data_IF_343308475206
#
_entry.id   IF_343308475206
#
_cell.length_a   1.000
_cell.length_b   1.000
_cell.length_c   1.000
_cell.angle_alpha   90.00
_cell.angle_beta   90.00
_cell.angle_gamma   90.00
#
_symmetry.space_group_name_H-M   'P 1'
#
loop_
_entity.id
_entity.type
_entity.pdbx_description
1 polymer ?
#
# COMPACT_ATOMS: atom_id res chain seq x y z
N UNK A 1 -1.04 0.59 -33.85
CA UNK A 1 -0.66 0.32 -35.06
C UNK A 1 -0.09 0.97 -35.97
N UNK A 2 -0.01 2.34 -36.32
CA UNK A 2 0.24 2.94 -36.80
C UNK A 2 2.15 3.12 -37.42
N UNK A 3 3.06 2.22 -35.83
CA UNK A 3 4.28 2.23 -35.93
C UNK A 3 4.74 0.98 -37.01
N UNK A 4 3.64 -0.32 -37.37
CA UNK A 4 3.62 -1.56 -38.02
C UNK A 4 3.39 -1.28 -39.15
N UNK A 5 2.89 0.13 -39.97
CA UNK A 5 2.54 0.02 -41.24
C UNK A 5 0.56 0.25 -41.19
N UNK A 6 -0.02 -0.46 -39.99
CA UNK A 6 -1.72 -0.30 -40.26
C UNK A 6 -2.39 1.35 -39.63
N UNK A 7 -3.35 1.29 -40.23
CA UNK A 7 -4.16 2.00 -39.78
C UNK A 7 -5.53 1.81 -39.38
N UNK A 8 -6.23 2.29 -38.08
CA UNK A 8 -7.57 1.74 -38.02
C UNK A 8 -8.23 3.58 -38.36
N UNK A 9 -9.22 3.23 -38.72
CA UNK A 9 -10.12 4.77 -39.81
C UNK A 9 -11.28 4.91 -38.80
N UNK A 10 -12.03 5.69 -38.57
CA UNK A 10 -13.16 6.64 -37.72
C UNK A 10 -12.75 5.93 -36.56
N UNK A 11 -11.35 6.42 -35.72
CA UNK A 11 -11.72 6.51 -34.66
C UNK A 11 -12.53 7.74 -33.71
N UNK A 12 -12.67 8.58 -34.42
CA UNK A 12 -13.80 9.56 -33.89
C UNK A 12 -15.02 9.99 -35.14
N UNK A 13 -16.06 10.32 -34.77
CA UNK A 13 -17.33 10.72 -35.09
C UNK A 13 -17.74 12.05 -34.73
N UNK A 14 -18.41 12.98 -35.55
CA UNK A 14 -19.16 14.00 -35.32
C UNK A 14 -20.48 13.63 -35.14
N UNK A 15 -21.12 14.28 -33.91
CA UNK A 15 -22.33 14.03 -34.23
C UNK A 15 -23.64 15.54 -35.03
N UNK A 16 -24.48 15.11 -34.55
CA UNK A 16 -25.17 16.22 -35.52
C UNK A 16 -25.49 17.68 -34.73
N UNK A 17 -25.21 17.54 -32.96
CA UNK A 17 -24.88 19.38 -32.97
C UNK A 17 -22.90 19.39 -33.06
N UNK A 18 -22.37 18.99 -33.90
CA UNK A 18 -21.32 19.34 -34.62
C UNK A 18 -19.87 19.20 -33.47
N UNK A 19 -20.43 18.59 -32.44
CA UNK A 19 -19.17 18.10 -31.41
C UNK A 19 -18.77 16.78 -31.85
N UNK A 20 -17.01 16.60 -31.78
CA UNK A 20 -16.25 15.38 -31.89
C UNK A 20 -16.08 14.82 -30.66
N UNK A 21 -16.55 13.48 -30.98
CA UNK A 21 -16.52 12.68 -29.83
C UNK A 21 -15.45 11.38 -30.35
N UNK A 22 -14.74 10.52 -29.36
CA UNK A 22 -13.89 8.99 -29.81
C UNK A 22 -14.70 8.11 -29.85
N UNK A 23 -14.68 7.54 -30.86
CA UNK A 23 -15.21 6.36 -31.50
C UNK A 23 -15.04 5.18 -30.48
N UNK A 24 -16.12 4.41 -29.46
CA UNK A 24 -15.73 3.41 -28.89
C UNK A 24 -16.23 2.11 -29.14
N UNK A 25 -16.66 2.31 -30.52
CA UNK A 25 -18.02 1.23 -31.06
C UNK A 25 -19.33 1.84 -31.02
N UNK A 26 -19.50 3.05 -31.22
CA UNK A 26 -20.98 3.40 -31.57
C UNK A 26 -21.08 4.00 -32.88
N UNK A 27 -19.77 3.60 -34.10
CA UNK A 27 -19.87 3.92 -35.40
C UNK A 27 -18.68 2.42 -35.87
N UNK A 28 -19.05 2.26 -37.15
CA UNK A 28 -18.49 1.30 -37.48
C UNK A 28 -16.71 1.91 -37.58
N UNK A 29 -15.70 0.55 -37.18
CA UNK A 29 -14.42 1.29 -37.55
C UNK A 29 -14.00 0.32 -38.56
N UNK A 30 -12.61 0.49 -39.08
CA UNK A 30 -11.97 0.14 -40.50
C UNK A 30 -10.79 -0.09 -40.73
N UNK A 31 -10.23 -1.39 -40.02
CA UNK A 31 -9.07 -1.52 -40.14
C UNK A 31 -8.60 -1.86 -41.38
N UNK A 32 -7.04 -1.48 -41.42
CA UNK A 32 -6.21 -1.41 -43.13
C UNK A 32 -4.72 -1.95 -42.38
N UNK A 33 -4.35 -3.56 -42.89
CA UNK A 33 -3.28 -4.16 -42.64
C UNK A 33 -2.06 -3.30 -43.85
N UNK A 34 -0.67 -2.85 -43.55
CA UNK A 34 -0.03 -2.56 -44.31
C UNK A 34 -0.39 -0.79 -45.18
N UNK A 35 -1.19 -0.41 -44.97
CA UNK A 35 -1.08 0.94 -45.24
C UNK A 35 0.10 1.63 -45.84
N UNK A 36 0.87 1.97 -44.88
CA UNK A 36 2.10 2.00 -45.43
C UNK A 36 3.37 1.65 -45.06
N UNK A 37 4.62 1.75 -45.65
CA UNK A 37 5.79 1.16 -44.81
C UNK A 37 5.78 1.24 -43.09
N UNK A 38 6.05 0.42 -42.40
CA UNK A 38 6.40 0.39 -41.30
C UNK A 38 7.76 0.66 -40.75
N UNK A 39 7.67 1.22 -39.68
CA UNK A 39 8.47 2.41 -38.79
C UNK A 39 9.82 0.90 -38.18
N UNK A 40 8.65 -0.09 -37.22
CA UNK A 40 9.02 -0.90 -37.06
C UNK A 40 8.53 -2.11 -36.84
N UNK A 41 9.26 -3.42 -36.94
CA UNK A 41 8.19 -4.72 -37.25
C UNK A 41 7.52 -4.65 -36.04
N UNK A 42 6.64 -5.57 -36.62
CA UNK A 42 5.13 -6.37 -35.93
C UNK A 42 5.80 -7.38 -34.10
N UNK A 43 6.96 -7.85 -34.59
CA UNK A 43 7.51 -8.54 -33.46
C UNK A 43 8.00 -7.39 -32.57
N UNK A 44 8.83 -6.24 -32.98
CA UNK A 44 9.26 -5.51 -31.86
C UNK A 44 8.49 -4.47 -31.19
N UNK A 45 7.20 -4.49 -31.90
CA UNK A 45 6.10 -3.46 -31.71
C UNK A 45 5.28 -4.23 -30.09
N UNK A 46 4.97 -5.84 -30.36
CA UNK A 46 4.27 -6.31 -29.83
C UNK A 46 5.40 -6.32 -28.49
N UNK A 47 6.80 -7.10 -28.86
CA UNK A 47 7.39 -7.16 -27.86
C UNK A 47 7.08 -5.87 -26.67
N UNK A 48 7.68 -4.46 -26.98
CA UNK A 48 7.52 -3.31 -26.47
C UNK A 48 6.28 -3.23 -25.75
N UNK A 49 4.88 -3.80 -26.11
CA UNK A 49 3.93 -3.45 -25.86
C UNK A 49 3.51 -4.45 -24.65
N UNK A 50 4.30 -5.48 -24.95
CA UNK A 50 4.05 -6.74 -23.57
C UNK A 50 5.09 -5.87 -22.49
N UNK A 51 6.45 -5.67 -22.73
CA UNK A 51 6.92 -4.42 -21.81
C UNK A 51 5.96 -3.93 -21.38
N UNK A 52 5.31 -3.10 -21.57
CA UNK A 52 4.39 -1.89 -21.15
C UNK A 52 3.37 -2.31 -20.27
N UNK A 53 2.50 -3.21 -21.07
CA UNK A 53 1.50 -4.43 -20.48
C UNK A 53 1.91 -4.68 -19.27
N UNK A 54 3.41 -5.22 -19.08
CA UNK A 54 3.76 -5.88 -17.72
C UNK A 54 3.86 -5.13 -16.84
N UNK A 55 4.79 -3.88 -16.87
CA UNK A 55 5.45 -2.39 -15.64
C UNK A 55 3.81 -1.91 -15.84
N UNK A 56 3.22 -1.95 -16.70
CA UNK A 56 1.64 -1.10 -16.61
C UNK A 56 0.96 -2.10 -15.21
N UNK A 57 0.90 -3.45 -15.12
CA UNK A 57 0.53 -4.14 -14.51
C UNK A 57 1.09 -4.50 -12.90
N UNK A 58 2.19 -4.36 -12.85
CA UNK A 58 3.54 -4.51 -11.92
C UNK A 58 2.89 -2.73 -11.32
N UNK A 59 2.44 -1.89 -11.94
CA UNK A 59 2.23 -0.40 -11.33
C UNK A 59 1.06 -0.60 -11.23
N UNK A 60 -0.17 -1.08 -11.63
CA UNK A 60 -1.51 -1.06 -11.30
C UNK A 60 -1.95 -2.03 -10.08
N UNK A 61 -1.24 -2.59 -9.58
CA UNK A 61 -1.41 -3.23 -8.23
C UNK A 61 -1.82 -1.36 -6.90
N UNK A 62 -1.57 -0.48 -7.27
CA UNK A 62 -1.76 1.01 -6.87
C UNK A 62 -2.82 1.56 -7.93
N UNK A 63 -3.86 1.11 -7.32
CA UNK A 63 -5.04 1.89 -7.96
C UNK A 63 -5.16 2.87 -6.89
N UNK A 64 -4.64 4.39 -7.39
CA UNK A 64 -4.59 5.25 -6.91
C UNK A 64 -3.76 6.51 -7.18
N UNK A 65 -3.72 7.30 -8.40
CA UNK A 65 -3.35 8.21 -8.55
C UNK A 65 -2.03 8.06 -9.93
N UNK A 66 -1.93 8.04 -11.29
CA UNK A 66 -1.09 8.03 -12.29
C UNK A 66 0.29 8.83 -11.76
N UNK A 67 -0.05 10.24 -10.80
CA UNK A 67 1.42 11.10 -10.46
C UNK A 67 1.79 10.96 -8.99
N UNK A 68 1.51 9.76 -8.27
CA UNK A 68 2.09 9.64 -7.05
C UNK A 68 3.51 9.51 -6.59
N UNK A 69 3.70 8.59 -7.34
CA UNK A 69 5.25 8.25 -6.95
C UNK A 69 6.45 8.73 -7.84
N UNK A 70 6.19 10.18 -8.14
CA UNK A 70 7.64 10.78 -8.76
C UNK A 70 8.61 11.13 -8.17
N UNK A 71 8.46 11.32 -6.71
CA UNK A 71 9.12 12.09 -5.78
C UNK A 71 9.50 11.08 -4.39
N UNK A 72 10.36 11.37 -3.37
CA UNK A 72 10.37 10.36 -2.75
C UNK A 72 9.39 10.58 -1.60
N UNK A 73 8.74 11.41 -1.34
CA UNK A 73 7.93 11.86 -0.27
C UNK A 73 6.37 11.77 -0.67
N UNK A 74 6.28 11.46 -2.11
CA UNK A 74 4.92 11.65 -2.98
C UNK A 74 3.89 10.69 -2.32
N UNK A 75 2.70 10.91 -1.95
CA UNK A 75 1.76 9.89 -1.17
C UNK A 75 1.78 9.46 0.52
N UNK A 76 3.41 10.29 0.60
CA UNK A 76 3.78 9.00 1.92
C UNK A 76 3.92 10.02 2.96
N UNK A 77 3.62 11.40 2.71
CA UNK A 77 3.51 12.66 3.70
C UNK A 77 2.02 12.76 3.68
N UNK A 78 1.39 12.46 5.55
CA UNK A 78 -0.19 12.34 5.72
C UNK A 78 -0.25 14.19 6.92
N UNK A 79 -1.19 14.59 6.92
CA UNK A 79 -1.71 15.70 7.72
C UNK A 79 -2.24 14.68 9.34
N UNK A 80 -1.21 15.26 10.23
CA UNK A 80 -1.85 14.33 11.87
C UNK A 80 -3.21 15.26 12.14
N UNK A 81 -3.42 16.64 11.11
CA UNK A 81 -4.62 17.36 11.51
C UNK A 81 -6.28 16.85 10.93
N UNK A 82 -6.03 16.44 9.70
CA UNK A 82 -6.93 16.40 9.09
C UNK A 82 -6.94 15.01 8.25
N UNK A 83 -5.52 14.33 8.22
CA UNK A 83 -5.86 12.85 7.47
C UNK A 83 -5.71 13.12 6.14
N UNK A 84 -5.25 14.23 5.34
CA UNK A 84 -5.24 14.64 3.83
C UNK A 84 -4.21 14.86 3.91
N UNK A 85 -3.45 13.76 2.25
CA UNK A 85 -2.19 13.96 1.91
C UNK A 85 -1.66 15.12 1.61
N UNK A 86 -0.67 15.60 1.25
CA UNK A 86 0.43 16.60 1.21
C UNK A 86 1.07 16.30 -0.06
N UNK A 87 0.85 17.50 -1.40
CA UNK A 87 0.98 17.83 -2.72
C UNK A 87 1.91 18.64 -2.87
N UNK A 88 3.23 18.05 -3.87
CA UNK A 88 4.54 19.00 -3.28
C UNK A 88 4.11 20.51 -4.35
N UNK A 89 4.56 21.30 -3.72
CA UNK A 89 4.67 22.82 -4.84
C UNK A 89 6.04 23.67 -5.00
N UNK A 90 6.45 23.89 -5.60
CA UNK A 90 7.72 24.71 -6.15
C UNK A 90 6.86 26.24 -5.65
N UNK A 91 7.84 26.72 -4.03
CA UNK A 91 7.78 28.46 -4.15
C UNK A 91 8.75 28.98 -4.82
N UNK A 92 8.41 30.24 -4.65
CA UNK A 92 9.53 31.27 -5.61
C UNK A 92 9.59 32.24 -4.37
N UNK A 93 11.04 32.53 -3.72
CA UNK A 93 11.02 33.72 -2.56
C UNK A 93 11.87 34.98 -3.72
N UNK A 94 11.64 35.90 -3.21
CA UNK A 94 12.42 37.32 -3.90
C UNK A 94 14.08 36.91 -4.34
N UNK A 95 14.67 35.92 -3.39
CA UNK A 95 16.29 35.45 -3.41
C UNK A 95 16.45 33.56 -4.36
N UNK A 96 15.47 33.01 -3.43
CA UNK A 96 15.43 31.45 -3.65
C UNK A 96 14.36 31.30 -4.00
N UNK A 97 14.19 29.58 -4.77
CA UNK A 97 13.56 28.88 -4.89
C UNK A 97 13.49 27.81 -3.85
N UNK A 98 12.46 27.09 -3.70
CA UNK A 98 12.54 26.20 -2.43
C UNK A 98 11.12 25.46 -3.14
N UNK A 99 11.28 24.11 -2.25
CA UNK A 99 10.47 22.83 -2.74
C UNK A 99 9.73 22.82 -1.00
N UNK A 100 8.25 22.95 -1.81
CA UNK A 100 7.56 23.03 -0.43
C UNK A 100 5.90 21.75 -0.25
N UNK A 101 6.02 21.25 0.25
CA UNK A 101 4.62 20.22 0.59
C UNK A 101 3.62 20.70 1.22
N UNK A 102 2.44 21.07 1.02
CA UNK A 102 1.11 21.42 1.26
C UNK A 102 0.26 20.86 1.32
N UNK A 103 -0.53 20.56 2.53
CA UNK A 103 -1.70 19.86 2.85
C UNK A 103 -2.70 20.06 1.85
N UNK A 104 -3.13 19.09 1.09
CA UNK A 104 -4.53 19.28 0.48
C UNK A 104 -5.57 19.65 0.10
N UNK A 105 -5.96 19.10 1.66
CA UNK A 105 -7.08 20.13 1.99
C UNK A 105 -7.08 21.58 2.72
N UNK A 106 -6.09 21.86 3.08
CA UNK A 106 -5.80 23.40 3.21
C UNK A 106 -5.37 24.20 2.25
N UNK A 107 -4.94 23.45 0.76
CA UNK A 107 -5.32 24.03 -0.25
C UNK A 107 -6.63 24.03 -0.94
N UNK A 108 -6.95 23.51 -0.68
CA UNK A 108 -8.62 23.44 -1.48
C UNK A 108 -9.53 24.09 -0.60
N UNK A 109 -9.48 24.37 0.76
CA UNK A 109 -10.22 25.20 1.65
C UNK A 109 -9.18 25.43 2.88
N UNK A 110 -8.93 26.63 3.28
CA UNK A 110 -7.80 26.68 4.02
C UNK A 110 -8.42 26.92 5.26
N UNK A 111 -9.83 27.04 5.81
CA UNK A 111 -10.52 27.01 7.32
C UNK A 111 -10.81 25.43 7.35
N UNK A 112 -10.99 24.51 6.42
CA UNK A 112 -10.62 23.35 6.80
C UNK A 112 -9.61 22.12 7.49
N UNK A 113 -8.35 23.22 7.53
CA UNK A 113 -7.18 22.39 8.67
C UNK A 113 -6.02 23.57 8.12
N UNK A 114 -5.89 24.03 9.47
CA UNK A 114 -4.69 24.86 9.72
C UNK A 114 -3.45 24.39 9.44
N UNK A 115 -3.04 23.30 9.00
CA UNK A 115 -1.65 23.29 8.49
C UNK A 115 -1.21 23.60 7.04
N UNK A 116 -0.43 24.21 6.77
CA UNK A 116 -0.03 24.97 5.54
C UNK A 116 0.86 23.99 4.88
N UNK A 117 1.98 24.29 5.10
CA UNK A 117 3.43 23.74 4.48
C UNK A 117 4.06 23.36 5.65
N UNK A 118 4.96 22.66 4.67
CA UNK A 118 6.44 22.16 5.18
C UNK A 118 7.53 22.07 3.90
N UNK A 119 8.76 22.82 4.49
CA UNK A 119 10.26 22.45 3.56
C UNK A 119 10.56 21.46 3.21
N UNK A 120 10.85 20.78 1.78
CA UNK A 120 11.73 19.75 1.76
C UNK A 120 12.86 19.24 2.48
N UNK A 121 13.25 20.13 2.41
CA UNK A 121 14.97 20.25 2.81
C UNK A 121 14.82 19.89 4.47
N UNK A 122 13.70 20.33 4.99
CA UNK A 122 13.80 20.31 6.46
C UNK A 122 13.33 18.97 7.14
N UNK A 123 12.44 18.56 6.06
CA UNK A 123 12.18 17.14 6.07
C UNK A 123 13.46 15.86 5.98
N UNK A 124 13.99 16.61 4.55
CA UNK A 124 15.26 15.76 4.54
C UNK A 124 16.27 15.96 5.54
N UNK A 125 16.59 16.81 5.81
CA UNK A 125 17.34 17.12 7.14
C UNK A 125 16.66 16.35 8.52
N UNK A 126 15.58 16.43 9.04
CA UNK A 126 14.62 15.67 9.70
C UNK A 126 14.80 14.15 9.87
N UNK A 127 14.88 13.47 8.50
CA UNK A 127 15.37 11.80 8.33
C UNK A 127 16.62 11.80 8.45
N UNK A 128 17.79 12.27 8.27
CA UNK A 128 19.41 12.43 8.45
C UNK A 128 19.42 12.17 9.76
N UNK A 129 18.73 13.23 10.54
CA UNK A 129 18.84 13.35 11.92
C UNK A 129 17.99 11.75 12.51
N UNK A 130 16.94 11.42 12.40
CA UNK A 130 16.31 10.24 12.79
C UNK A 130 17.22 9.49 12.51
N UNK A 131 17.93 9.14 11.20
CA UNK A 131 18.63 7.98 10.84
C UNK A 131 19.68 7.68 11.64
N UNK A 132 20.62 8.70 11.63
CA UNK A 132 21.89 8.89 13.00
C UNK A 132 21.92 8.86 14.05
N UNK A 133 20.36 9.26 14.80
CA UNK A 133 20.22 8.94 16.05
C UNK A 133 19.76 7.15 16.55
N UNK A 134 19.03 6.53 15.49
CA UNK A 134 19.04 5.51 15.32
C UNK A 134 20.36 4.14 14.95
N UNK A 135 21.40 4.88 14.40
CA UNK A 135 22.29 4.35 13.74
C UNK A 135 23.11 4.58 15.42
N UNK A 136 22.86 5.81 16.36
CA UNK A 136 24.00 5.44 17.68
C UNK A 136 23.04 4.50 18.65
N UNK A 137 22.12 4.50 18.94
CA UNK A 137 21.25 3.97 19.58
C UNK A 137 20.63 2.44 19.49
N UNK A 138 20.62 2.22 18.14
CA UNK A 138 20.04 1.11 18.08
C UNK A 138 20.61 -0.46 18.60
N UNK A 139 21.83 -0.12 19.35
CA UNK A 139 21.41 -1.44 20.25
C UNK A 139 20.39 -1.70 21.34
N UNK A 140 20.27 0.17 21.95
CA UNK A 140 19.36 0.27 22.88
C UNK A 140 18.02 0.44 22.60
N UNK A 141 17.79 0.76 21.38
CA UNK A 141 15.98 0.72 20.59
C UNK A 141 16.05 -0.29 19.91
N UNK A 142 16.43 -0.71 18.92
CA UNK A 142 15.84 -1.84 18.22
C UNK A 142 16.45 -3.46 18.55
N UNK A 143 17.54 -3.30 19.19
CA UNK A 143 17.53 -4.94 19.64
C UNK A 143 16.98 -5.54 20.76
N UNK A 144 16.41 -4.56 21.70
CA UNK A 144 15.12 -4.57 22.96
C UNK A 144 13.46 -5.09 21.54
N UNK A 145 13.49 -4.40 21.13
CA UNK A 145 12.23 -3.95 20.38
C UNK A 145 12.19 -5.46 19.45
N UNK A 146 12.96 -5.40 18.56
CA UNK A 146 13.10 -7.41 17.78
C UNK A 146 12.65 -8.12 18.87
N UNK A 147 14.03 -8.34 20.24
CA UNK A 147 13.59 -9.46 21.14
C UNK A 147 12.12 -9.82 21.83
N UNK A 148 11.45 -8.75 21.96
CA UNK A 148 10.30 -8.42 22.64
C UNK A 148 9.62 -8.74 21.43
N UNK A 149 9.93 -8.22 20.21
CA UNK A 149 8.31 -8.84 18.95
C UNK A 149 8.55 -10.39 18.54
N UNK A 150 10.12 -11.35 18.96
CA UNK A 150 10.18 -12.60 19.06
C UNK A 150 9.88 -13.14 20.04
N UNK A 151 9.52 -12.61 21.13
CA UNK A 151 9.00 -13.22 22.44
C UNK A 151 7.48 -13.38 22.62
N UNK A 152 6.92 -12.79 22.35
CA UNK A 152 5.22 -12.29 22.28
C UNK A 152 4.47 -13.31 21.29
N UNK A 153 4.89 -13.36 20.38
CA UNK A 153 4.34 -14.41 19.42
C UNK A 153 4.36 -16.47 19.04
N UNK A 154 5.66 -16.30 19.77
CA UNK A 154 5.14 -17.89 19.01
C UNK A 154 4.60 -18.83 19.86
N UNK A 155 4.63 -18.84 20.81
CA UNK A 155 4.11 -20.00 21.72
C UNK A 155 2.38 -19.56 22.29
N UNK A 156 2.03 -18.54 22.46
CA UNK A 156 1.08 -18.39 22.66
C UNK A 156 0.02 -18.65 21.59
N UNK A 157 0.08 -18.27 20.38
CA UNK A 157 -0.48 -17.83 19.29
C UNK A 157 -0.57 -19.25 18.81
N UNK A 158 0.31 -19.84 18.48
CA UNK A 158 0.39 -21.27 18.14
C UNK A 158 -1.02 -22.19 18.86
N UNK A 159 -0.69 -22.11 20.23
CA UNK A 159 -1.30 -22.80 21.59
C UNK A 159 -3.03 -22.46 20.88
N UNK A 160 -3.24 -21.14 20.39
CA UNK A 160 -4.42 -20.85 20.18
C UNK A 160 -5.26 -21.56 19.24
N UNK A 161 -4.34 -21.29 18.30
CA UNK A 161 -4.64 -22.50 16.90
C UNK A 161 -4.89 -23.42 16.76
N UNK A 162 -4.04 -24.30 17.19
CA UNK A 162 -4.27 -24.74 17.48
C UNK A 162 -5.97 -25.87 18.59
N UNK A 163 -5.85 -25.18 19.55
CA UNK A 163 -7.10 -25.20 20.27
C UNK A 163 -8.43 -24.83 19.14
N UNK A 164 -8.38 -23.48 18.69
CA UNK A 164 -9.50 -23.52 17.49
C UNK A 164 -9.60 -24.57 16.72
N UNK A 165 -8.31 -25.09 16.25
CA UNK A 165 -8.79 -26.25 14.60
C UNK A 165 -9.31 -27.56 15.32
N UNK A 166 -9.17 -27.72 16.89
CA UNK A 166 -9.91 -28.69 17.24
C UNK A 166 -11.34 -28.86 17.76
N UNK A 167 -11.33 -27.44 17.98
CA UNK A 167 -12.80 -27.06 17.79
C UNK A 167 -13.51 -27.17 16.43
N UNK A 168 -12.60 -26.65 15.29
CA UNK A 168 -13.36 -26.60 13.99
C UNK A 168 -13.64 -27.98 13.46
N UNK A 169 -12.52 -28.74 14.08
CA UNK A 169 -13.01 -30.83 13.71
C UNK A 169 -14.01 -31.01 14.72
N UNK A 170 -14.22 -30.47 15.96
CA UNK A 170 -15.45 -30.95 16.55
C UNK A 170 -16.98 -30.45 16.18
N UNK A 171 -16.99 -29.25 15.23
CA UNK A 171 -18.00 -28.92 14.86
C UNK A 171 -18.19 -29.15 13.20
N UNK A 172 -17.01 -29.79 12.80
CA UNK A 172 -16.80 -30.32 11.26
C UNK A 172 -17.70 -32.03 11.70
N UNK A 173 -17.20 -32.54 12.66
CA UNK A 173 -17.90 -34.01 13.15
C UNK A 173 -19.50 -33.59 13.46
N UNK A 174 -19.87 -33.14 14.29
CA UNK A 174 -21.24 -33.01 14.74
C UNK A 174 -22.28 -32.25 13.54
N UNK A 175 -21.51 -31.49 12.66
CA UNK A 175 -22.31 -31.44 11.06
C UNK A 175 -22.52 -33.07 10.67
N UNK A 176 -21.30 -33.58 10.31
CA UNK A 176 -21.31 -34.96 9.74
C UNK A 176 -22.46 -35.73 10.21
N UNK A 177 -22.50 -36.32 11.51
CA UNK A 177 -23.47 -36.74 12.59
C UNK A 177 -24.85 -36.17 12.17
N UNK A 178 -25.05 -34.95 11.91
CA UNK A 178 -26.24 -34.14 11.63
C UNK A 178 -26.83 -34.63 10.06
N UNK A 179 -26.10 -34.60 9.46
CA UNK A 179 -25.83 -35.03 7.89
C UNK A 179 -26.53 -36.35 7.86
N UNK A 180 -25.88 -37.35 8.60
CA UNK A 180 -26.37 -39.18 8.85
C UNK A 180 -27.18 -38.68 9.44
N UNK A 181 -28.20 -38.48 10.46
CA UNK A 181 -29.22 -38.51 10.93
C UNK A 181 -30.96 -38.46 10.23
N UNK A 182 -30.31 -37.33 9.69
CA UNK A 182 -30.82 -36.80 8.16
C UNK A 182 -31.28 -37.82 6.75
N UNK A 183 -30.04 -37.81 6.84
CA UNK A 183 -30.17 -39.02 5.49
C UNK A 183 -30.99 -40.47 5.85
N UNK A 184 -30.68 -40.69 7.34
CA UNK A 184 -31.28 -42.37 7.87
C UNK A 184 -32.89 -42.07 8.36
N UNK A 185 -33.30 -40.56 8.13
CA UNK A 185 -34.75 -40.34 8.11
C UNK A 185 -35.07 -39.87 10.09
N UNK A 186 -34.42 -39.97 10.39
CA UNK A 186 -33.96 -39.88 12.04
C UNK A 186 -34.57 -38.52 12.64
N UNK A 187 -34.20 -37.46 11.83
CA UNK A 187 -34.25 -35.69 12.02
C UNK A 187 -35.38 -35.19 11.16
N UNK A 188 -35.95 -34.61 11.96
CA UNK A 188 -37.38 -33.37 10.63
C UNK A 188 -36.67 -32.49 10.30
N UNK A 189 -36.86 -32.20 9.14
CA UNK A 189 -36.12 -31.50 7.88
C UNK A 189 -36.28 -30.21 8.36
N UNK A 190 -37.22 -29.17 9.08
CA UNK A 190 -37.24 -27.81 9.92
C UNK A 190 -35.80 -28.27 10.75
N UNK A 191 -35.88 -28.81 11.78
CA UNK A 191 -34.81 -29.25 12.99
C UNK A 191 -33.29 -29.47 12.33
N UNK A 192 -32.97 -30.11 11.18
CA UNK A 192 -32.00 -30.08 10.41
C UNK A 192 -31.70 -29.17 9.67
N UNK A 193 -32.72 -28.25 9.58
CA UNK A 193 -32.23 -26.67 8.79
C UNK A 193 -31.31 -25.66 10.02
N UNK A 194 -32.63 -26.06 11.31
CA UNK A 194 -32.08 -25.03 12.53
C UNK A 194 -30.19 -25.29 12.49
N UNK A 195 -30.36 -26.27 12.86
CA UNK A 195 -29.27 -27.06 13.45
C UNK A 195 -28.10 -26.67 12.67
N UNK A 196 -28.13 -26.86 11.41
CA UNK A 196 -27.13 -26.87 10.31
C UNK A 196 -26.80 -25.27 10.22
N UNK A 197 -27.70 -24.55 10.08
CA UNK A 197 -27.20 -23.04 9.89
C UNK A 197 -26.55 -22.62 11.49
N UNK A 198 -26.76 -22.71 12.83
CA UNK A 198 -26.41 -22.58 13.79
C UNK A 198 -24.76 -23.01 13.99
N UNK A 199 -24.52 -24.40 13.47
CA UNK A 199 -23.37 -25.16 13.10
C UNK A 199 -22.23 -23.84 11.99
N UNK A 200 -22.91 -23.76 11.18
CA UNK A 200 -22.00 -22.76 10.15
C UNK A 200 -21.58 -21.90 10.60
N UNK A 201 -22.65 -21.19 11.20
CA UNK A 201 -22.04 -19.63 11.65
C UNK A 201 -20.92 -19.60 12.70
N UNK A 202 -21.38 -21.03 13.95
CA UNK A 202 -20.27 -20.79 14.84
C UNK A 202 -18.69 -21.88 13.71
N UNK A 203 -18.72 -22.97 12.92
CA UNK A 203 -17.30 -22.81 11.89
C UNK A 203 -17.18 -21.46 11.40
N UNK A 204 -18.02 -20.15 10.84
CA UNK A 204 -17.70 -18.73 10.26
C UNK A 204 -16.71 -18.44 11.64
N UNK A 205 -18.03 -17.56 12.61
CA UNK A 205 -17.06 -17.77 13.80
C UNK A 205 -15.60 -18.39 14.19
N UNK A 206 -15.70 -18.95 14.06
CA UNK A 206 -14.03 -19.84 14.57
C UNK A 206 -13.14 -19.44 13.72
N UNK A 207 -13.52 -19.68 12.12
CA UNK A 207 -12.56 -19.61 11.36
C UNK A 207 -12.02 -18.54 11.05
N UNK A 208 -12.86 -17.41 11.07
CA UNK A 208 -12.57 -15.49 11.09
C UNK A 208 -11.84 -15.23 12.58
N UNK A 209 -12.22 -16.14 13.88
CA UNK A 209 -10.90 -16.37 14.78
C UNK A 209 -9.63 -16.58 14.68
N UNK A 210 -9.32 -17.36 14.08
CA UNK A 210 -8.07 -18.58 13.51
C UNK A 210 -7.60 -17.28 12.96
N UNK A 211 -8.56 -17.05 11.72
CA UNK A 211 -7.12 -15.98 10.62
C UNK A 211 -7.03 -14.34 10.91
N UNK A 212 -7.88 -14.37 12.35
CA UNK A 212 -7.65 -13.34 12.75
C UNK A 212 -6.05 -13.20 13.40
N UNK A 213 -5.79 -14.27 14.43
CA UNK A 213 -4.66 -14.60 15.11
C UNK A 213 -3.32 -14.54 14.21
N UNK A 214 -3.86 -15.69 12.77
CA UNK A 214 -2.70 -15.87 11.85
C UNK A 214 -1.90 -14.49 11.34
N UNK A 215 -3.18 -13.57 10.90
CA UNK A 215 -2.92 -12.37 10.61
C UNK A 215 -1.98 -11.43 11.62
N UNK A 216 -2.39 -11.77 12.97
CA UNK A 216 -1.29 -10.94 13.74
C UNK A 216 -0.02 -11.40 14.23
N UNK A 217 0.06 -12.72 14.22
CA UNK A 217 1.28 -13.78 13.87
C UNK A 217 1.92 -13.15 12.62
N UNK A 218 1.93 -12.95 11.71
CA UNK A 218 2.27 -12.99 10.39
C UNK A 218 2.77 -11.29 10.26
N UNK A 219 1.86 -10.57 10.69
CA UNK A 219 2.56 -9.44 11.14
C UNK A 219 3.54 -8.81 12.25
N UNK A 220 3.59 -9.58 13.05
CA UNK A 220 4.47 -9.63 13.92
C UNK A 220 5.74 -10.01 13.74
N UNK A 221 5.88 -11.24 13.06
CA UNK A 221 7.02 -11.60 12.28
C UNK A 221 7.08 -10.45 11.22
N UNK A 222 6.55 -10.13 10.43
CA UNK A 222 6.95 -9.33 9.47
C UNK A 222 7.90 -8.20 9.91
N UNK A 223 7.32 -7.47 11.14
CA UNK A 223 7.40 -6.77 11.88
C UNK A 223 9.17 -6.94 12.85
N UNK A 224 9.20 -7.66 13.18
CA UNK A 224 10.67 -8.26 13.38
C UNK A 224 11.64 -8.19 12.51
N UNK A 225 11.23 -8.88 11.36
CA UNK A 225 12.23 -9.15 10.09
C UNK A 225 12.31 -7.45 9.61
N UNK A 226 11.55 -6.56 9.69
CA UNK A 226 11.58 -5.25 9.40
C UNK A 226 12.78 -4.28 10.58
N UNK A 227 12.58 -4.57 11.75
CA UNK A 227 13.45 -4.79 12.85
C UNK A 227 14.80 -5.04 12.56
N UNK A 228 14.97 -6.44 11.98
CA UNK A 228 16.22 -6.84 11.78
C UNK A 228 17.11 -6.06 10.28
N UNK A 229 16.32 -6.19 9.84
CA UNK A 229 17.00 -5.03 8.70
C UNK A 229 17.61 -3.84 8.45
N UNK A 230 16.10 -3.10 9.49
CA UNK A 230 16.84 -1.49 9.91
C UNK A 230 18.33 -2.01 10.46
N UNK A 231 18.01 -2.85 11.70
CA UNK A 231 19.29 -3.15 12.69
C UNK A 231 20.53 -3.38 11.70
N UNK A 232 20.69 -4.29 11.02
CA UNK A 232 21.87 -4.35 10.08
C UNK A 232 22.30 -3.12 9.51
N UNK A 233 21.45 -2.07 8.92
CA UNK A 233 21.49 -1.15 7.75
C UNK A 233 22.47 -0.11 9.26
N UNK A 234 21.83 0.00 10.51
CA UNK A 234 22.64 0.85 11.43
C UNK A 234 23.47 0.52 12.35
N UNK A 235 23.91 -1.06 12.24
CA UNK A 235 24.83 -1.35 13.00
C UNK A 235 26.30 -1.30 11.69
N UNK A 236 25.91 -1.17 10.19
CA UNK A 236 27.19 -0.94 9.36
C UNK A 236 26.64 0.75 8.99
N UNK A 237 26.21 1.43 9.18
CA UNK A 237 26.09 2.49 8.47
C UNK A 237 27.01 3.28 9.02
N UNK A 238 27.33 3.99 8.10
CA UNK A 238 28.06 5.76 9.00
C UNK A 238 27.28 6.44 8.91
N UNK A 239 27.79 7.83 9.91
CA UNK A 239 26.64 8.99 9.79
C UNK A 239 26.68 9.50 8.42
N UNK A 240 25.05 9.18 8.43
CA UNK A 240 24.42 9.64 6.90
C UNK A 240 24.17 11.38 6.85
N UNK A 241 25.16 11.68 6.51
CA UNK A 241 25.57 13.22 5.90
C UNK A 241 24.68 13.77 4.67
N UNK A 242 24.04 12.94 3.77
CA UNK A 242 23.18 13.08 2.51
C UNK A 242 21.63 12.00 2.61
N UNK A 243 20.78 13.26 2.09
CA UNK A 243 19.49 12.41 2.44
C UNK A 243 19.68 11.40 0.97
N UNK A 244 19.58 10.12 1.47
CA UNK A 244 18.91 9.16 -0.11
C UNK A 244 17.75 8.78 -0.02
N UNK A 245 17.10 8.28 -0.85
CA UNK A 245 16.05 8.03 -1.54
C UNK A 245 15.46 6.85 -1.39
N UNK A 246 16.71 5.87 -1.69
CA UNK A 246 16.39 4.61 -1.54
C UNK A 246 16.73 3.74 0.11
N UNK A 247 17.02 4.67 0.69
CA UNK A 247 17.17 4.28 2.09
C UNK A 247 15.82 4.57 2.88
N UNK A 248 15.35 5.65 2.48
CA UNK A 248 14.28 6.54 2.93
C UNK A 248 13.09 5.25 2.32
N UNK A 249 13.06 5.01 1.23
CA UNK A 249 11.65 4.51 0.66
C UNK A 249 12.05 3.05 1.37
N UNK A 250 12.95 2.23 1.26
CA UNK A 250 13.40 1.19 2.34
C UNK A 250 12.68 0.95 3.59
N UNK A 251 12.96 2.35 4.74
CA UNK A 251 12.29 1.93 5.94
C UNK A 251 11.35 2.62 6.24
N UNK A 252 11.14 3.68 5.44
CA UNK A 252 10.00 4.83 5.91
C UNK A 252 8.57 4.50 5.41
N UNK A 253 7.88 4.25 5.88
CA UNK A 253 5.80 3.88 5.57
C UNK A 253 5.46 4.82 5.03
N UNK A 254 5.54 5.83 5.94
CA UNK A 254 4.99 7.43 5.93
C UNK A 254 5.72 8.27 6.94
N UNK A 255 5.02 9.90 6.27
CA UNK A 255 5.40 10.66 7.17
C UNK A 255 4.23 11.52 7.71
N UNK A 256 3.80 11.36 9.00
CA UNK A 256 3.17 12.08 10.12
C UNK A 256 3.43 13.91 10.35
N UNK A 257 2.48 14.90 9.85
CA UNK A 257 3.20 16.39 10.32
C UNK A 257 2.19 16.41 11.29
N UNK A 258 2.70 16.64 12.72
CA UNK A 258 1.73 17.07 13.41
C UNK A 258 2.05 18.87 13.69
N UNK A 259 2.77 19.38 13.18
CA UNK A 259 2.99 20.84 12.69
C UNK A 259 3.69 21.42 12.20
N UNK A 260 4.20 22.61 11.73
CA UNK A 260 5.05 22.79 11.11
C UNK A 260 6.61 22.85 11.66
N UNK A 261 6.84 22.51 12.29
CA UNK A 261 7.76 22.13 12.96
C UNK A 261 8.09 20.98 13.72
N UNK A 262 7.45 19.96 13.66
CA UNK A 262 7.36 18.75 13.83
C UNK A 262 6.52 17.95 13.03
N UNK A 263 7.50 16.60 12.83
CA UNK A 263 6.94 15.72 12.02
C UNK A 263 7.32 13.88 13.10
N UNK A 264 6.61 12.96 12.71
CA UNK A 264 6.63 11.66 13.01
C UNK A 264 7.08 10.93 11.64
N UNK A 265 8.01 10.31 11.35
CA UNK A 265 8.51 9.08 10.61
C UNK A 265 8.08 7.83 10.78
N UNK A 266 7.04 7.09 10.57
CA UNK A 266 6.24 6.25 10.52
C UNK A 266 7.52 4.89 9.91
N UNK A 267 7.93 3.99 10.72
CA UNK A 267 8.88 3.09 9.65
C UNK A 267 7.96 1.71 9.77
N UNK A 268 8.31 1.12 8.25
CA UNK A 268 7.65 -0.05 8.11
C UNK A 268 8.02 -1.41 9.15
N UNK A 269 8.64 -1.03 10.14
CA UNK A 269 8.40 -1.92 11.36
C UNK A 269 7.83 -1.32 12.41
N UNK A 270 6.64 -0.46 12.31
CA UNK A 270 5.98 -0.23 13.58
C UNK A 270 6.65 1.15 14.07
N UNK A 271 7.67 1.06 14.39
CA UNK A 271 8.43 2.40 15.05
C UNK A 271 7.53 3.92 14.31
N UNK A 272 7.17 4.41 15.47
CA UNK A 272 6.57 5.87 14.61
C UNK A 272 7.88 6.94 15.71
N UNK A 273 8.95 7.35 15.28
CA UNK A 273 9.92 8.20 15.48
C UNK A 273 9.56 9.80 15.21
N UNK A 274 9.53 11.06 16.41
CA UNK A 274 9.39 12.14 15.81
C UNK A 274 10.96 13.14 15.95
N UNK A 275 10.76 14.02 14.98
CA UNK A 275 11.86 14.52 15.04
C UNK A 275 11.71 16.33 14.81
N UNK A 276 12.22 17.61 14.75
CA UNK A 276 12.14 18.36 14.55
C UNK A 276 11.77 19.04 13.30
N UNK A 277 11.52 19.95 12.83
CA UNK A 277 12.15 20.69 11.36
C UNK A 277 12.87 21.86 11.54
N UNK A 278 13.70 22.02 11.40
CA UNK A 278 14.77 23.24 12.02
C UNK A 278 14.72 23.48 9.89
N UNK A 279 14.23 24.61 10.14
CA UNK A 279 14.04 25.78 8.71
C UNK A 279 13.76 27.18 9.18
#
# INVERSE_FOLDING_TARGET
>A
EKYTGDILFQKTYTDSQFNRHTNRGEKDMYYMEGHHPAIVSRETFEAVAAVIGQRGKEKSVTQGNKYQNRYPFSGKIICGECGSSFKRRIHYSTHQKYIAWCCSKHIEHIEDCSMQFIRQDAVEAAFMTMMNKLAYAHRRILQPLRDALRRVDDAEGFRSIEELEKRIDAVLEREQVLSNLMAKGYLEPALYGSEKNELARELEELKDRKDAIIRSLNSSMANADAVNELLKFTARAEMVTAFDEEVFGRFVEKIEVYSRSEVGFVLKCGLTLKERLVG
#
